data_IF_881764766626
#
_entry.id   IF_881764766626
#
_cell.length_a   1.000
_cell.length_b   1.000
_cell.length_c   1.000
_cell.angle_alpha   90.00
_cell.angle_beta   90.00
_cell.angle_gamma   90.00
#
_symmetry.space_group_name_H-M   'P 1'
#
loop_
_entity.id
_entity.type
_entity.pdbx_description
1 polymer ?
#
# COMPACT_ATOMS: atom_id res chain seq x y z
N UNK A 1 -15.23 8.98 2.68
CA UNK A 1 -16.06 8.30 3.92
C UNK A 1 -16.04 7.49 4.43
N UNK A 2 -15.58 6.37 4.54
CA UNK A 2 -15.40 5.14 5.18
C UNK A 2 -14.24 5.50 6.32
N UNK A 3 -12.90 6.12 5.75
CA UNK A 3 -11.58 6.33 6.30
C UNK A 3 -11.99 7.42 7.69
N UNK A 4 -12.47 8.11 6.93
CA UNK A 4 -13.06 9.50 8.24
C UNK A 4 -13.53 9.00 9.54
N UNK A 5 -14.80 8.24 9.14
CA UNK A 5 -15.07 7.57 10.37
C UNK A 5 -14.62 6.36 11.45
N UNK A 6 -13.91 5.95 10.49
CA UNK A 6 -13.05 4.99 10.95
C UNK A 6 -11.92 5.73 12.36
N UNK A 7 -11.10 6.39 11.44
CA UNK A 7 -10.52 7.48 12.08
C UNK A 7 -11.01 8.62 13.48
N UNK A 8 -12.34 8.86 13.03
CA UNK A 8 -13.15 9.83 14.72
C UNK A 8 -13.23 8.84 15.87
N UNK A 9 -13.80 7.48 15.03
CA UNK A 9 -14.20 6.91 16.14
C UNK A 9 -12.57 6.10 17.10
N UNK A 10 -12.06 5.92 16.54
CA UNK A 10 -10.54 6.05 17.42
C UNK A 10 -10.20 6.93 17.97
N UNK A 11 -10.17 8.54 17.56
CA UNK A 11 -10.43 9.38 18.13
C UNK A 11 -11.01 9.72 18.97
N UNK A 12 -12.15 9.64 19.46
CA UNK A 12 -13.03 9.52 20.48
C UNK A 12 -12.82 9.02 21.67
N UNK A 13 -12.56 7.46 21.49
CA UNK A 13 -12.16 6.09 22.24
C UNK A 13 -11.01 6.78 22.78
N UNK A 14 -9.66 7.10 22.33
CA UNK A 14 -8.38 8.04 23.26
C UNK A 14 -9.10 9.20 23.60
N UNK A 15 -9.76 10.12 23.34
CA UNK A 15 -10.19 11.45 23.66
C UNK A 15 -10.71 11.20 25.30
N UNK A 16 -11.63 9.77 25.16
CA UNK A 16 -12.22 9.91 25.97
C UNK A 16 -11.55 8.60 27.23
N UNK A 17 -11.13 7.81 26.97
CA UNK A 17 -9.74 7.63 27.63
C UNK A 17 -9.07 8.21 28.51
N UNK A 18 -8.43 9.41 27.78
CA UNK A 18 -7.78 11.10 28.23
C UNK A 18 -8.38 11.49 29.16
N UNK A 19 -9.82 11.67 29.34
CA UNK A 19 -10.28 12.46 29.85
C UNK A 19 -10.95 12.09 31.18
N UNK A 20 -11.14 10.37 30.89
CA UNK A 20 -11.36 9.88 32.06
C UNK A 20 -10.32 9.71 33.19
N UNK A 21 -8.93 9.62 32.72
CA UNK A 21 -8.15 9.62 33.34
C UNK A 21 -7.47 10.81 33.69
N UNK A 22 -7.78 12.22 33.11
CA UNK A 22 -7.55 13.21 34.15
C UNK A 22 -8.79 13.47 34.68
N UNK A 23 -10.10 12.29 34.66
CA UNK A 23 -11.16 12.69 36.12
C UNK A 23 -10.38 12.23 37.37
N UNK A 24 -10.16 11.22 37.02
CA UNK A 24 -9.34 10.63 38.54
C UNK A 24 -8.13 10.89 38.89
N UNK A 25 -7.50 11.96 38.30
CA UNK A 25 -6.62 12.46 39.01
C UNK A 25 -6.67 13.73 39.78
N UNK A 26 -7.79 14.81 39.78
CA UNK A 26 -8.23 15.41 40.08
C UNK A 26 -8.95 15.96 41.42
N UNK A 27 -8.87 14.41 42.34
CA UNK A 27 -9.88 14.06 43.11
C UNK A 27 -9.90 12.60 43.69
N UNK A 28 -8.59 12.58 44.47
CA UNK A 28 -8.28 12.03 46.52
C UNK A 28 -6.94 11.69 46.39
N UNK A 29 -6.54 12.84 47.13
CA UNK A 29 -5.74 12.10 48.11
C UNK A 29 -6.60 11.43 49.22
N UNK A 30 -6.92 9.99 48.56
CA UNK A 30 -6.93 9.30 49.59
C UNK A 30 -6.59 7.50 49.30
N UNK A 31 -5.44 6.93 49.68
CA UNK A 31 -4.99 6.03 49.74
C UNK A 31 -6.49 4.74 49.72
N UNK A 32 -7.22 4.72 49.34
CA UNK A 32 -8.37 3.34 48.95
C UNK A 32 -7.51 2.87 47.63
N UNK A 33 -6.95 1.88 48.33
CA UNK A 33 -6.31 0.81 47.30
C UNK A 33 -7.51 0.21 46.30
N UNK A 34 -7.63 0.69 45.01
CA UNK A 34 -8.12 0.64 44.07
C UNK A 34 -8.29 -1.11 44.23
N UNK A 35 -8.68 -2.33 44.87
CA UNK A 35 -9.09 -3.47 44.70
C UNK A 35 -9.34 -3.57 43.12
N UNK A 36 -8.25 -3.52 42.45
CA UNK A 36 -8.20 -3.91 40.97
C UNK A 36 -9.48 -5.08 41.26
N UNK A 37 -10.30 -5.08 40.77
CA UNK A 37 -10.99 -6.47 40.73
C UNK A 37 -10.54 -7.24 39.99
N UNK A 38 -10.16 -8.15 39.80
CA UNK A 38 -8.34 -8.83 39.23
C UNK A 38 -9.78 -9.64 38.42
N UNK A 39 -9.30 -9.04 37.37
CA UNK A 39 -10.16 -9.74 36.06
C UNK A 39 -9.70 -11.18 36.13
N UNK A 40 -10.96 -11.64 36.09
CA UNK A 40 -10.92 -13.63 36.68
C UNK A 40 -9.58 -14.06 35.44
N UNK A 41 -9.06 -14.65 35.80
CA UNK A 41 -7.59 -15.30 35.00
C UNK A 41 -8.02 -16.53 33.85
N UNK A 42 -9.23 -16.73 33.81
CA UNK A 42 -9.66 -17.28 32.53
C UNK A 42 -9.94 -16.22 31.40
N UNK A 43 -10.71 -14.35 31.91
CA UNK A 43 -10.90 -13.67 31.19
C UNK A 43 -8.97 -13.17 30.16
N UNK A 44 -8.01 -13.16 30.91
CA UNK A 44 -7.00 -12.56 30.55
C UNK A 44 -6.34 -13.92 29.54
N UNK A 45 -6.88 -15.35 29.64
CA UNK A 45 -6.44 -16.10 29.24
C UNK A 45 -7.08 -15.92 27.64
N UNK A 46 -8.66 -15.58 27.67
CA UNK A 46 -9.35 -16.10 26.66
C UNK A 46 -9.25 -15.17 26.01
N UNK A 47 -8.79 -13.67 26.01
CA UNK A 47 -8.09 -12.51 25.32
C UNK A 47 -6.98 -12.45 24.94
N UNK A 48 -6.25 -13.53 25.69
CA UNK A 48 -4.68 -13.91 24.54
C UNK A 48 -4.92 -15.20 24.18
N UNK A 49 -5.86 -16.28 24.07
CA UNK A 49 -5.79 -16.98 23.29
C UNK A 49 -6.87 -16.65 22.28
N UNK A 50 -7.76 -15.08 22.21
CA UNK A 50 -8.86 -14.94 20.93
C UNK A 50 -7.54 -14.26 20.05
N UNK A 51 -6.57 -13.25 20.93
CA UNK A 51 -5.60 -12.13 19.79
C UNK A 51 -4.62 -13.27 19.01
N UNK A 52 -4.24 -14.50 19.72
CA UNK A 52 -3.25 -15.25 19.09
C UNK A 52 -3.86 -16.32 17.89
N UNK A 53 -5.29 -16.34 18.00
CA UNK A 53 -6.56 -17.01 16.82
C UNK A 53 -6.60 -16.43 16.01
N UNK A 54 -7.05 -14.92 16.64
CA UNK A 54 -7.43 -14.08 15.31
C UNK A 54 -5.77 -13.35 14.64
N UNK A 55 -4.56 -13.17 15.57
CA UNK A 55 -3.71 -12.82 14.85
C UNK A 55 -2.83 -13.74 13.82
N UNK A 56 -3.47 -15.04 13.86
CA UNK A 56 -2.80 -16.20 12.73
C UNK A 56 -4.00 -16.44 11.69
N UNK A 57 -5.25 -16.48 12.34
CA UNK A 57 -6.51 -16.86 11.39
C UNK A 57 -6.65 -15.63 10.36
N UNK A 58 -6.49 -14.42 10.86
CA UNK A 58 -6.94 -12.99 10.43
C UNK A 58 -6.16 -13.11 8.67
N UNK A 59 -4.66 -13.19 8.99
CA UNK A 59 -3.72 -13.39 8.12
C UNK A 59 -3.46 -14.40 7.13
N UNK A 60 -3.45 -15.78 7.94
CA UNK A 60 -4.10 -16.51 7.15
C UNK A 60 -4.64 -16.91 6.03
N UNK A 61 -6.19 -16.71 6.36
CA UNK A 61 -7.14 -16.40 5.39
C UNK A 61 -7.00 -15.15 4.45
N UNK A 62 -6.13 -13.90 4.25
CA UNK A 62 -5.52 -12.95 3.91
C UNK A 62 -5.15 -13.67 2.68
N UNK A 63 -4.21 -14.55 3.26
CA UNK A 63 -3.08 -14.95 2.31
C UNK A 63 -3.56 -15.75 1.37
N UNK A 64 -4.71 -16.87 1.72
CA UNK A 64 -5.35 -17.58 0.50
C UNK A 64 -6.45 -17.13 0.20
N UNK A 65 -6.45 -15.72 0.66
CA UNK A 65 -7.53 -15.08 -0.35
C UNK A 65 -7.10 -14.25 -1.61
N UNK A 66 -5.62 -14.11 -1.51
CA UNK A 66 -5.19 -12.92 -1.93
C UNK A 66 -4.96 -14.02 -3.44
N UNK A 67 -4.49 -15.42 -3.10
CA UNK A 67 -3.89 -16.12 -4.64
C UNK A 67 -5.56 -16.24 -5.33
N UNK A 68 -6.21 -16.08 -4.89
CA UNK A 68 -7.58 -16.45 -5.67
C UNK A 68 -8.42 -15.16 -6.15
N UNK A 69 -7.92 -14.00 -6.34
CA UNK A 69 -8.43 -12.68 -7.05
C UNK A 69 -7.79 -12.67 -8.20
N UNK A 70 -8.61 -12.90 -9.13
CA UNK A 70 -8.45 -12.72 -10.50
C UNK A 70 -8.89 -11.48 -11.14
N UNK A 71 -10.27 -10.95 -10.40
CA UNK A 71 -11.19 -9.80 -10.34
C UNK A 71 -10.73 -8.89 -9.18
N UNK A 72 -10.03 -7.95 -9.89
CA UNK A 72 -9.84 -6.44 -9.37
C UNK A 72 -10.42 -5.79 -10.78
N UNK A 73 -11.39 -4.68 -10.69
CA UNK A 73 -11.76 -4.41 -11.80
C UNK A 73 -10.61 -3.25 -12.67
N UNK A 74 -10.25 -3.82 -13.48
CA UNK A 74 -8.86 -3.91 -14.49
C UNK A 74 -8.88 -2.75 -14.98
N UNK A 75 -8.43 -2.01 -14.88
CA UNK A 75 -8.06 -0.80 -15.46
C UNK A 75 -6.56 -1.52 -15.97
N UNK A 76 -6.91 -1.72 -17.62
CA UNK A 76 -5.70 -2.65 -18.28
C UNK A 76 -4.49 -3.66 -18.52
N UNK A 77 -5.03 -4.23 -16.93
CA UNK A 77 -4.47 -5.43 -16.48
C UNK A 77 -4.56 -6.72 -16.53
N UNK A 78 -5.79 -6.99 -16.93
CA UNK A 78 -6.42 -8.08 -17.63
C UNK A 78 -5.52 -8.92 -18.62
N UNK A 79 -5.64 -9.83 -18.84
CA UNK A 79 -4.54 -10.10 -19.86
C UNK A 79 -2.88 -9.83 -20.07
N UNK A 80 -2.44 -9.49 -19.04
CA UNK A 80 -1.07 -9.33 -18.77
C UNK A 80 -0.07 -10.52 -19.43
N UNK A 81 1.18 -10.42 -20.30
CA UNK A 81 1.98 -11.60 -20.58
C UNK A 81 3.08 -12.22 -19.29
N UNK A 82 3.15 -13.42 -19.29
CA UNK A 82 4.52 -13.37 -18.56
C UNK A 82 5.43 -12.25 -18.15
N UNK A 83 5.92 -11.78 -19.03
CA UNK A 83 7.55 -10.66 -19.26
C UNK A 83 6.14 -9.50 -18.95
N UNK A 84 5.23 -9.35 -19.25
CA UNK A 84 4.55 -8.18 -18.77
C UNK A 84 4.52 -7.81 -17.37
N UNK A 85 3.81 -8.94 -16.42
CA UNK A 85 3.80 -8.89 -15.38
C UNK A 85 5.06 -8.70 -14.56
N UNK A 86 6.27 -9.42 -14.73
CA UNK A 86 7.32 -9.00 -14.82
C UNK A 86 7.83 -7.76 -14.92
N UNK A 87 7.15 -6.93 -15.45
CA UNK A 87 7.51 -5.39 -15.70
C UNK A 87 6.82 -4.64 -14.76
N UNK A 88 5.40 -5.30 -14.46
CA UNK A 88 4.77 -4.84 -13.47
C UNK A 88 5.02 -4.53 -11.66
N UNK A 89 5.88 -5.73 -11.92
CA UNK A 89 6.20 -5.56 -10.31
C UNK A 89 7.87 -4.83 -10.33
N UNK A 90 8.64 -5.08 -11.37
CA UNK A 90 9.65 -4.08 -11.40
C UNK A 90 9.45 -2.62 -11.23
N UNK A 91 8.02 -2.41 -11.76
CA UNK A 91 7.63 -1.21 -11.99
C UNK A 91 7.07 -0.49 -10.80
N UNK A 92 6.56 -1.35 -9.81
CA UNK A 92 6.00 -1.78 -8.12
C UNK A 92 7.27 -1.46 -7.34
N UNK A 93 8.54 -1.33 -7.83
CA UNK A 93 9.47 -1.87 -6.71
C UNK A 93 10.44 -0.52 -7.01
N UNK A 94 10.11 0.19 -8.56
CA UNK A 94 11.21 0.95 -8.79
C UNK A 94 10.93 2.10 -9.43
N UNK A 95 9.44 2.25 -9.38
CA UNK A 95 8.69 3.23 -10.64
C UNK A 95 7.90 3.81 -10.02
N UNK A 96 7.20 3.05 -8.95
CA UNK A 96 5.14 3.35 -8.22
C UNK A 96 5.75 4.41 -7.71
N UNK A 97 6.96 4.85 -7.04
CA UNK A 97 7.12 6.25 -6.20
C UNK A 97 7.54 7.28 -6.46
N UNK A 98 7.51 7.28 -8.04
CA UNK A 98 7.77 8.92 -8.23
C UNK A 98 6.30 9.04 -9.59
N UNK A 99 5.86 8.30 -9.84
CA UNK A 99 4.84 7.73 -11.29
C UNK A 99 3.61 7.97 -11.09
N UNK A 100 2.67 8.07 -11.74
CA UNK A 100 1.24 7.63 -11.37
C UNK A 100 1.33 6.83 -12.73
N UNK A 101 0.76 5.71 -12.57
CA UNK A 101 0.14 4.39 -13.37
C UNK A 101 -0.75 3.83 -12.54
N UNK A 102 -2.25 3.82 -12.52
CA UNK A 102 -3.46 3.33 -11.93
C UNK A 102 -3.41 1.81 -12.66
N UNK A 103 -3.08 1.09 -13.49
CA UNK A 103 -2.67 -0.19 -13.64
C UNK A 103 -1.83 -0.91 -12.52
N UNK A 104 -0.94 -0.27 -12.25
CA UNK A 104 0.36 -0.43 -10.70
C UNK A 104 0.04 0.04 -9.99
N UNK A 105 -1.45 0.36 -9.62
CA UNK A 105 -1.71 1.15 -8.39
C UNK A 105 -0.58 2.13 -7.65
N UNK A 106 -0.21 3.35 -8.30
CA UNK A 106 0.80 4.50 -8.29
C UNK A 106 0.14 5.18 -8.50
N UNK A 107 0.36 6.44 -7.88
CA UNK A 107 -0.50 7.85 -7.49
C UNK A 107 0.67 8.68 -7.26
N UNK A 108 1.96 8.20 -7.51
CA UNK A 108 3.12 9.68 -7.11
C UNK A 108 3.07 10.56 -7.98
N UNK A 109 3.04 11.76 -8.03
CA UNK A 109 3.49 12.91 -8.61
C UNK A 109 4.50 13.78 -9.02
N UNK A 110 5.84 13.09 -8.38
CA UNK A 110 7.75 13.30 -8.80
C UNK A 110 7.65 13.68 -9.98
N UNK A 111 7.40 12.08 -11.10
CA UNK A 111 7.15 12.49 -12.47
C UNK A 111 6.18 12.65 -13.05
N UNK A 112 5.85 12.13 -14.33
CA UNK A 112 4.51 12.39 -15.05
C UNK A 112 3.75 11.21 -14.47
N UNK A 113 2.63 11.96 -15.14
CA UNK A 113 1.49 10.67 -14.86
C UNK A 113 1.93 9.58 -16.48
N UNK A 114 1.85 8.79 -16.16
CA UNK A 114 1.83 7.89 -17.35
C UNK A 114 0.62 7.33 -18.06
N UNK A 115 -0.48 7.36 -17.23
CA UNK A 115 -1.90 7.29 -17.65
C UNK A 115 -2.30 8.17 -18.69
N UNK A 116 -2.12 9.35 -18.52
CA UNK A 116 -2.11 11.06 -19.49
C UNK A 116 -1.46 11.38 -20.28
N UNK A 117 0.09 10.35 -19.49
CA UNK A 117 1.11 10.71 -20.88
C UNK A 117 1.39 9.27 -22.18
N UNK A 118 0.53 8.17 -21.50
CA UNK A 118 1.05 7.16 -22.31
C UNK A 118 2.05 6.89 -23.46
N UNK A 119 2.84 7.10 -23.02
CA UNK A 119 4.50 6.82 -23.82
C UNK A 119 4.16 5.67 -24.33
N UNK A 120 5.01 5.24 -25.58
CA UNK A 120 5.68 4.17 -26.20
C UNK A 120 6.57 3.72 -26.03
N UNK A 121 6.73 2.22 -26.11
CA UNK A 121 7.46 1.02 -25.27
C UNK A 121 8.44 1.86 -25.58
N UNK A 122 9.80 2.39 -26.93
CA UNK A 122 10.53 2.95 -27.07
C UNK A 122 10.97 4.50 -26.14
N UNK A 123 9.99 5.04 -26.00
CA UNK A 123 10.29 5.99 -25.04
C UNK A 123 10.37 5.91 -23.56
N UNK A 124 9.56 4.60 -23.25
CA UNK A 124 9.73 4.37 -21.48
C UNK A 124 11.29 3.73 -21.92
N UNK A 125 11.89 3.05 -22.92
CA UNK A 125 13.21 2.21 -22.11
C UNK A 125 14.24 3.15 -22.55
N UNK A 126 14.01 4.18 -23.49
CA UNK A 126 15.19 4.96 -23.37
C UNK A 126 14.91 6.33 -21.86
N UNK A 127 13.97 6.27 -21.44
CA UNK A 127 13.42 7.19 -19.98
C UNK A 127 14.56 6.15 -18.67
N UNK A 128 14.51 4.78 -19.06
CA UNK A 128 15.07 3.90 -18.28
C UNK A 128 16.85 4.30 -18.28
N UNK A 129 16.87 3.90 -19.50
CA UNK A 129 18.24 3.78 -19.76
C UNK A 129 19.13 4.94 -19.15
N UNK A 130 18.25 6.36 -20.38
CA UNK A 130 18.90 7.39 -19.76
C UNK A 130 19.05 8.57 -19.17
N UNK A 131 17.74 8.15 -18.18
CA UNK A 131 16.91 8.72 -17.26
C UNK A 131 16.98 10.28 -17.92
N UNK A 132 16.39 11.11 -17.35
CA UNK A 132 15.96 12.49 -17.35
C UNK A 132 16.70 13.82 -16.48
N UNK A 133 17.62 12.94 -15.71
CA UNK A 133 18.46 14.89 -14.99
C UNK A 133 19.15 15.58 -15.55
N UNK A 134 19.58 15.47 -17.13
CA UNK A 134 20.24 16.29 -18.25
C UNK A 134 19.45 17.31 -19.08
N UNK A 135 18.36 17.67 -17.86
CA UNK A 135 17.34 18.90 -18.58
C UNK A 135 16.30 18.47 -18.62
N UNK A 136 15.58 17.60 -18.67
CA UNK A 136 14.59 17.07 -18.88
C UNK A 136 13.36 16.04 -17.52
N UNK A 137 14.20 16.70 -16.48
CA UNK A 137 13.30 15.85 -15.53
C UNK A 137 14.83 15.04 -14.06
N UNK A 138 14.44 15.15 -12.94
CA UNK A 138 15.34 14.17 -12.02
C UNK A 138 15.11 12.82 -11.76
N UNK A 139 14.55 11.65 -13.31
CA UNK A 139 14.92 10.42 -13.25
C UNK A 139 15.79 10.22 -13.43
N UNK A 140 16.83 9.30 -12.89
CA UNK A 140 18.11 8.77 -12.96
C UNK A 140 17.89 7.22 -13.97
N UNK A 141 19.58 7.72 -14.42
CA UNK A 141 19.37 6.27 -15.62
C UNK A 141 19.77 5.21 -15.14
N UNK A 142 19.62 4.03 -16.15
CA UNK A 142 19.89 2.29 -15.29
C UNK A 142 19.26 2.15 -14.31
N UNK A 143 17.95 1.98 -14.17
CA UNK A 143 16.88 1.95 -12.83
C UNK A 143 16.94 0.49 -12.85
N UNK A 144 16.67 -0.26 -14.48
CA UNK A 144 16.81 -1.64 -14.33
C UNK A 144 17.33 -1.65 -15.75
N UNK A 145 17.79 -3.11 -15.95
CA UNK A 145 18.52 -2.96 -17.45
C UNK A 145 18.24 -4.89 -18.35
N UNK A 146 18.34 -4.65 -19.56
CA UNK A 146 18.16 -5.41 -20.28
C UNK A 146 16.69 -5.97 -20.40
N UNK A 147 16.60 -7.05 -20.13
CA UNK A 147 15.26 -7.81 -20.13
C UNK A 147 14.41 -7.56 -18.86
N UNK A 148 14.78 -6.86 -18.20
CA UNK A 148 14.17 -5.92 -17.19
C UNK A 148 13.18 -4.95 -17.62
N UNK A 149 14.19 -4.26 -18.45
CA UNK A 149 14.07 -2.75 -18.60
C UNK A 149 12.71 -2.86 -19.69
N UNK A 150 12.95 -3.90 -20.79
CA UNK A 150 11.92 -4.50 -21.58
C UNK A 150 10.67 -4.73 -20.89
N UNK A 151 10.87 -5.27 -20.18
CA UNK A 151 9.65 -5.84 -19.50
C UNK A 151 8.60 -4.88 -18.44
N UNK A 152 9.54 -3.71 -17.90
CA UNK A 152 8.83 -2.33 -17.56
C UNK A 152 8.27 -1.51 -18.49
N UNK A 153 9.04 -1.71 -19.45
CA UNK A 153 8.83 -0.70 -21.15
C UNK A 153 7.85 -1.05 -21.61
N UNK A 154 7.42 -2.65 -21.74
CA UNK A 154 6.32 -3.35 -22.43
C UNK A 154 5.48 -3.30 -21.47
N UNK A 155 5.21 -3.49 -20.21
CA UNK A 155 4.01 -3.06 -19.36
C UNK A 155 3.48 -1.88 -19.12
N UNK A 156 4.28 -1.07 -19.51
CA UNK A 156 4.20 0.86 -19.05
C UNK A 156 3.45 0.91 -19.85
N UNK A 157 3.55 0.88 -21.70
CA UNK A 157 3.08 0.87 -22.93
C UNK A 157 1.64 -0.12 -22.95
N UNK A 158 1.50 -1.34 -22.44
CA UNK A 158 0.40 -1.49 -22.46
C UNK A 158 -0.66 -0.96 -21.23
N UNK A 159 0.06 -1.08 -20.12
CA UNK A 159 -1.08 -0.21 -19.09
C UNK A 159 -1.58 1.24 -19.47
N UNK A 160 -0.56 1.77 -19.99
CA UNK A 160 -1.01 3.27 -19.90
C UNK A 160 -2.13 3.01 -21.26
N UNK A 161 -2.31 2.14 -22.55
CA UNK A 161 -3.02 2.13 -23.92
C UNK A 161 -2.31 2.80 -24.80
N UNK A 162 -0.93 3.16 -25.13
CA UNK A 162 0.17 3.44 -25.98
C UNK A 162 -0.49 2.53 -27.33
N UNK A 163 -0.17 3.17 -28.55
CA UNK A 163 0.16 2.35 -29.35
C UNK A 163 1.51 1.87 -29.31
N UNK A 164 1.16 0.65 -29.83
CA UNK A 164 2.82 -0.19 -29.82
C UNK A 164 3.37 0.09 -31.19
N UNK A 165 3.98 1.35 -31.78
CA UNK A 165 5.07 1.85 -32.63
C UNK A 165 6.57 1.35 -32.12
#
# INVERSE_FOLDING_TARGET
MSTLAFVLFWVLIAAGLLFLAFRTTRGRAATRAVRARQLPRSWILGFALATLVFGVIIPAAVIVSMDQRTDIPSVNVAGLTAQERHGQELFGQRCRNCHTLAAAKASAAVGPNLDELRPPKGLVLNAIEEGRSRGNGQMAADLVEGEDAEAVAAFVAKASGARQE
#
